data_IF_970119147575
#
_entry.id   IF_970119147575
#
_cell.length_a   1.000
_cell.length_b   1.000
_cell.length_c   1.000
_cell.angle_alpha   90.00
_cell.angle_beta   90.00
_cell.angle_gamma   90.00
#
_symmetry.space_group_name_H-M   'P 1'
#
loop_
_entity.id
_entity.type
_entity.pdbx_description
1 polymer ?
#
# COMPACT_ATOMS: atom_id res chain seq x y z
N UNK A 1 16.48 1.99 2.80
CA UNK A 1 15.00 2.12 2.40
C UNK A 1 14.90 1.84 1.49
N UNK A 2 13.22 1.20 1.38
CA UNK A 2 12.14 0.63 0.37
C UNK A 2 11.02 1.13 0.59
N UNK A 3 10.60 1.28 -0.71
CA UNK A 3 10.06 1.55 -1.15
C UNK A 3 8.85 0.75 -2.26
N UNK A 4 7.41 0.96 -2.00
CA UNK A 4 6.46 0.01 -3.37
C UNK A 4 6.55 -1.32 -3.34
N UNK A 5 6.88 -1.69 -1.96
CA UNK A 5 6.56 -3.27 -1.28
C UNK A 5 5.35 -3.55 -2.21
N UNK A 6 4.97 -5.40 -2.83
CA UNK A 6 3.71 -6.00 -2.89
C UNK A 6 3.03 -6.16 -1.37
N UNK A 7 1.99 -5.69 -1.46
CA UNK A 7 0.79 -5.64 -0.78
C UNK A 7 0.30 -7.40 -0.27
N UNK A 8 1.62 -8.47 -0.15
CA UNK A 8 1.77 -9.74 0.39
C UNK A 8 1.28 -10.10 1.63
N UNK A 9 1.58 -8.77 2.64
CA UNK A 9 2.12 -8.81 4.18
C UNK A 9 2.80 -9.62 4.64
N UNK A 10 4.21 -9.88 3.67
CA UNK A 10 4.81 -10.68 4.05
C UNK A 10 6.29 -9.34 3.81
N UNK A 11 6.56 -9.22 2.43
CA UNK A 11 7.53 -8.14 2.13
C UNK A 11 7.58 -6.64 2.16
N UNK A 12 8.46 -6.74 2.97
CA UNK A 12 8.52 -5.07 3.81
C UNK A 12 9.22 -3.52 3.06
N UNK A 13 8.35 -2.63 3.32
CA UNK A 13 8.89 -1.50 3.16
C UNK A 13 9.39 -1.07 4.17
N UNK A 14 10.89 -0.54 3.86
CA UNK A 14 11.84 -0.03 4.92
C UNK A 14 12.38 1.93 5.60
N UNK A 15 12.38 2.24 6.26
CA UNK A 15 12.06 3.43 6.66
C UNK A 15 13.48 3.15 7.60
N UNK A 16 13.95 4.25 7.66
CA UNK A 16 15.22 4.59 8.36
C UNK A 16 14.57 5.97 9.77
N UNK A 17 14.81 5.93 10.97
CA UNK A 17 14.85 7.11 12.00
C UNK A 17 16.19 7.39 12.38
N UNK A 18 16.46 8.81 12.66
CA UNK A 18 17.59 8.94 13.45
C UNK A 18 17.18 9.76 14.42
N UNK A 19 18.02 9.92 15.51
CA UNK A 19 17.89 10.17 16.81
C UNK A 19 18.53 10.92 17.31
N UNK A 20 18.62 12.21 17.95
CA UNK A 20 19.66 13.13 17.94
C UNK A 20 19.09 14.06 18.84
N UNK A 21 20.20 14.86 19.82
CA UNK A 21 19.84 15.93 20.36
C UNK A 21 19.83 16.97 20.64
N UNK A 22 19.66 18.41 21.02
CA UNK A 22 19.50 19.64 20.74
C UNK A 22 20.64 20.21 19.73
N UNK A 23 21.72 19.46 20.42
CA UNK A 23 23.15 20.23 19.55
C UNK A 23 23.36 19.13 18.35
N UNK A 24 22.81 18.29 17.82
CA UNK A 24 22.42 17.01 16.52
C UNK A 24 23.35 16.38 17.02
N UNK A 25 24.26 16.22 18.11
CA UNK A 25 24.35 14.70 18.59
C UNK A 25 23.70 13.52 18.77
N UNK A 26 24.02 11.94 17.40
CA UNK A 26 23.11 11.18 17.68
C UNK A 26 22.96 10.34 19.10
N UNK A 27 21.87 10.26 19.61
CA UNK A 27 21.38 9.01 20.66
C UNK A 27 21.27 7.66 20.31
N UNK A 28 21.68 6.70 20.92
CA UNK A 28 22.32 5.52 20.80
C UNK A 28 21.52 5.12 22.29
N UNK A 29 20.92 3.74 22.45
CA UNK A 29 19.44 3.34 23.24
C UNK A 29 17.85 3.74 22.98
N UNK A 30 17.42 4.75 22.37
CA UNK A 30 16.44 5.64 22.93
C UNK A 30 15.33 4.72 21.88
N UNK A 31 14.11 4.29 22.83
CA UNK A 31 12.76 3.89 22.69
C UNK A 31 12.49 4.82 21.86
N UNK A 32 12.17 4.20 20.39
CA UNK A 32 11.27 5.03 19.84
C UNK A 32 10.00 3.99 19.66
N UNK A 33 8.55 5.15 19.46
CA UNK A 33 7.41 4.24 19.32
C UNK A 33 7.05 4.18 17.96
N UNK A 34 6.14 3.40 17.26
CA UNK A 34 5.97 3.56 15.34
C UNK A 34 4.67 3.15 15.57
N UNK A 35 3.71 3.74 14.94
CA UNK A 35 2.62 3.02 14.32
C UNK A 35 2.37 3.59 12.96
N UNK A 36 1.38 2.89 12.47
CA UNK A 36 1.46 2.99 10.81
C UNK A 36 -0.22 2.79 10.92
N UNK A 37 -1.03 3.22 9.63
CA UNK A 37 -2.15 3.64 9.29
C UNK A 37 -2.36 2.32 7.85
N UNK A 38 -3.41 2.10 7.18
CA UNK A 38 -3.83 1.74 5.94
C UNK A 38 -4.09 0.11 6.73
N UNK A 39 -4.04 -0.15 7.69
CA UNK A 39 -3.85 -1.37 7.91
C UNK A 39 -2.29 -1.82 7.93
N UNK A 40 -1.26 -1.42 7.76
CA UNK A 40 0.15 -1.45 8.03
C UNK A 40 0.34 -2.36 9.24
N UNK A 41 1.06 -3.11 9.41
CA UNK A 41 2.20 -3.53 9.99
C UNK A 41 3.60 -3.05 10.79
N UNK A 42 3.49 -2.61 12.07
CA UNK A 42 5.01 -2.52 12.01
C UNK A 42 5.48 -3.05 13.73
N UNK A 43 6.63 -3.02 13.96
CA UNK A 43 6.28 -3.01 15.50
C UNK A 43 6.22 -2.00 15.87
N UNK A 44 5.53 -2.22 17.32
CA UNK A 44 5.50 -0.80 18.30
C UNK A 44 6.14 0.10 18.85
N UNK A 45 7.31 -0.59 18.82
CA UNK A 45 8.72 -0.22 19.40
C UNK A 45 9.25 -0.32 18.88
N UNK A 46 10.78 0.26 18.55
CA UNK A 46 12.38 -0.20 18.32
C UNK A 46 13.16 0.70 18.77
N UNK A 47 14.30 0.06 18.92
CA UNK A 47 15.26 1.02 20.09
C UNK A 47 16.76 1.52 19.15
N UNK A 48 17.01 2.55 19.15
CA UNK A 48 18.44 3.21 18.35
C UNK A 48 20.08 2.78 18.62
N UNK A 49 20.48 2.20 17.50
CA UNK A 49 21.59 1.51 17.64
C UNK A 49 22.71 2.70 17.93
N UNK A 50 23.68 2.75 17.91
CA UNK A 50 24.62 3.01 18.46
C UNK A 50 25.24 4.50 17.42
N UNK A 51 25.08 4.37 16.74
CA UNK A 51 25.06 5.65 15.55
C UNK A 51 23.51 6.34 15.91
N UNK A 52 22.39 6.38 16.74
CA UNK A 52 21.72 6.50 16.70
C UNK A 52 20.69 6.10 15.66
N UNK A 53 20.58 5.46 14.91
CA UNK A 53 19.85 5.31 14.08
C UNK A 53 18.81 3.87 14.01
N UNK A 54 17.85 3.96 13.36
CA UNK A 54 17.03 2.45 13.63
C UNK A 54 16.31 2.11 12.42
N UNK A 55 15.97 0.94 12.19
CA UNK A 55 15.00 0.68 10.83
C UNK A 55 13.97 0.23 11.08
N UNK A 56 12.94 0.65 10.40
CA UNK A 56 11.53 -0.07 10.10
C UNK A 56 11.00 -0.70 9.72
N UNK A 57 10.61 -1.71 9.80
CA UNK A 57 10.27 -2.57 8.71
C UNK A 57 8.65 -2.27 8.92
N UNK A 58 8.16 -2.07 7.71
CA UNK A 58 6.52 -2.21 7.75
C UNK A 58 6.07 -3.19 6.85
N UNK A 59 4.92 -4.09 7.01
CA UNK A 59 4.38 -4.81 5.83
C UNK A 59 2.69 -4.28 6.05
N UNK A 60 2.54 -4.85 4.62
CA UNK A 60 0.79 -4.88 4.33
C UNK A 60 0.13 -5.51 3.52
N UNK A 61 -1.36 -5.65 3.75
CA UNK A 61 -1.93 -6.64 3.11
C UNK A 61 -2.36 -5.82 2.00
N UNK A 62 -2.85 -4.47 2.43
CA UNK A 62 -3.43 -3.55 1.58
C UNK A 62 -2.88 -2.28 1.17
N UNK A 63 -3.09 -2.35 -0.43
CA UNK A 63 -2.35 -1.73 -1.29
C UNK A 63 -2.78 0.06 -1.18
N UNK A 64 -1.72 0.51 -1.38
CA UNK A 64 -2.08 2.09 -1.31
C UNK A 64 -0.62 2.63 -0.15
N UNK A 65 -0.85 3.97 -0.21
CA UNK A 65 -0.15 4.82 0.83
C UNK A 65 -0.86 4.47 2.67
N UNK A 66 0.48 4.14 3.64
CA UNK A 66 0.29 3.83 4.29
C UNK A 66 1.37 5.33 5.12
N UNK A 67 0.96 5.64 6.06
CA UNK A 67 1.49 7.14 6.95
C UNK A 67 2.55 6.36 8.41
N UNK A 68 3.61 6.10 8.08
CA UNK A 68 4.37 5.51 9.33
C UNK A 68 5.07 6.39 10.55
N UNK A 69 4.62 6.71 11.42
CA UNK A 69 4.37 7.36 12.90
C UNK A 69 5.72 7.11 13.93
N UNK A 70 6.62 7.81 13.97
CA UNK A 70 7.86 7.65 14.87
C UNK A 70 7.71 8.67 15.60
N UNK A 71 7.42 8.21 17.01
CA UNK A 71 7.44 9.32 18.36
C UNK A 71 8.66 8.93 19.47
N UNK A 72 9.11 9.52 20.17
CA UNK A 72 10.16 9.43 20.78
C UNK A 72 9.93 10.84 21.70
N UNK A 73 9.31 10.36 23.22
CA UNK A 73 9.41 11.85 23.95
C UNK A 73 8.24 12.98 23.38
N UNK A 74 8.33 14.07 23.45
CA UNK A 74 7.21 14.33 22.98
C UNK A 74 8.12 15.31 20.99
N UNK A 75 8.77 14.22 20.68
CA UNK A 75 9.05 14.65 19.07
C UNK A 75 8.43 13.48 18.23
N UNK A 76 8.17 13.69 17.10
CA UNK A 76 7.24 13.15 16.06
C UNK A 76 7.81 13.40 14.93
N UNK A 77 8.17 12.29 14.00
CA UNK A 77 7.99 12.08 12.64
C UNK A 77 7.11 11.30 12.17
N UNK A 78 6.65 11.60 10.70
CA UNK A 78 5.78 11.05 9.93
C UNK A 78 6.50 11.11 8.22
N UNK A 79 6.46 9.82 7.94
CA UNK A 79 6.71 9.43 6.35
C UNK A 79 5.72 8.27 5.73
N UNK A 80 5.43 8.51 4.62
CA UNK A 80 4.23 8.03 4.04
C UNK A 80 5.39 6.99 2.90
N UNK A 81 5.04 5.44 2.73
CA UNK A 81 5.38 4.72 2.46
C UNK A 81 3.90 4.00 1.08
N UNK A 82 4.42 3.39 0.07
CA UNK A 82 3.53 2.96 -0.82
C UNK A 82 3.76 1.22 -1.11
N UNK A 83 2.39 0.38 -0.66
CA UNK A 83 2.16 -0.64 -1.04
C UNK A 83 1.58 -1.23 -2.37
N UNK A 84 2.28 -1.77 -3.16
CA UNK A 84 1.70 -1.93 -4.68
C UNK A 84 0.42 -3.57 -4.73
N UNK A 85 -0.39 -3.49 -5.22
CA UNK A 85 -1.33 -4.56 -5.46
C UNK A 85 -0.38 -5.83 -6.23
N UNK A 86 -0.71 -6.91 -6.15
CA UNK A 86 0.10 -8.04 -6.90
C UNK A 86 -0.20 -8.22 -8.04
N UNK A 87 -0.06 -8.08 -9.13
CA UNK A 87 -0.35 -7.87 -10.84
C UNK A 87 -0.42 -9.35 -11.08
N UNK A 88 0.46 -10.31 -10.43
CA UNK A 88 0.87 -11.81 -10.69
C UNK A 88 -0.63 -12.56 -10.54
N UNK A 89 -1.24 -12.12 -9.70
CA UNK A 89 -2.62 -12.42 -9.11
C UNK A 89 -3.45 -11.96 -9.15
N UNK A 90 -3.83 -11.66 -10.23
CA UNK A 90 -4.59 -10.63 -10.90
C UNK A 90 -6.06 -11.25 -11.34
N UNK A 91 -7.17 -11.13 -11.04
CA UNK A 91 -8.46 -11.66 -10.90
C UNK A 91 -9.57 -10.59 -11.38
N UNK A 92 -10.78 -11.30 -12.22
CA UNK A 92 -11.74 -10.80 -12.46
C UNK A 92 -12.67 -10.84 -10.89
N UNK A 93 -12.90 -9.59 -10.23
CA UNK A 93 -13.27 -9.56 -8.84
C UNK A 93 -14.85 -9.58 -8.88
N UNK A 94 -15.27 -8.44 -10.59
CA UNK A 94 -16.66 -8.44 -10.70
C UNK A 94 -16.94 -8.06 -11.93
N UNK A 95 -18.42 -8.25 -13.09
CA UNK A 95 -18.40 -7.93 -14.44
C UNK A 95 -20.02 -7.46 -14.26
N UNK A 96 -20.14 -6.05 -14.55
CA UNK A 96 -21.17 -5.82 -14.18
C UNK A 96 -21.83 -5.01 -15.42
N UNK A 97 -23.15 -5.01 -15.66
CA UNK A 97 -23.80 -4.69 -16.96
C UNK A 97 -24.34 -2.98 -16.42
N UNK A 98 -23.71 -2.07 -17.06
CA UNK A 98 -24.15 -0.78 -16.37
C UNK A 98 -24.73 0.09 -17.39
N UNK A 99 -25.13 -0.53 -18.52
CA UNK A 99 -26.07 -0.20 -19.79
C UNK A 99 -26.57 -1.50 -20.77
N UNK A 100 -28.09 -1.83 -20.29
CA UNK A 100 -28.31 -2.80 -20.56
C UNK A 100 -29.71 -2.38 -21.68
N UNK A 101 -29.94 -3.12 -22.96
CA UNK A 101 -31.18 -2.85 -23.62
C UNK A 101 -31.25 -1.54 -24.79
N UNK A 102 -29.91 -1.70 -25.08
CA UNK A 102 -29.15 -0.34 -25.91
C UNK A 102 -30.12 -0.79 -27.31
N UNK A 103 -30.48 0.28 -27.91
CA UNK A 103 -31.76 0.39 -29.41
C UNK A 103 -30.15 -0.79 -30.68
N UNK A 104 -30.64 -1.36 -31.04
CA UNK A 104 -30.08 -2.27 -31.82
C UNK A 104 -29.87 -1.59 -33.02
N UNK A 105 -29.06 -0.35 -33.49
CA UNK A 105 -29.01 0.50 -34.24
C UNK A 105 -27.81 0.55 -34.75
N UNK A 106 -27.01 0.14 -33.78
CA UNK A 106 -25.11 -0.09 -34.48
C UNK A 106 -24.31 1.45 -33.96
N UNK A 107 -25.14 2.06 -32.92
CA UNK A 107 -24.68 3.71 -32.80
C UNK A 107 -24.62 3.35 -30.97
N UNK A 108 -25.83 3.25 -30.39
CA UNK A 108 -25.64 2.36 -29.09
C UNK A 108 -25.44 1.10 -28.50
N UNK A 109 -24.47 1.72 -27.89
CA UNK A 109 -24.32 -0.03 -26.94
C UNK A 109 -24.23 0.45 -25.68
N UNK A 110 -24.39 -0.88 -25.34
CA UNK A 110 -24.49 -1.65 -24.07
C UNK A 110 -23.01 -1.36 -23.07
N UNK A 111 -23.34 -0.99 -22.48
CA UNK A 111 -21.98 -0.98 -21.22
C UNK A 111 -21.79 -1.68 -20.13
N UNK A 112 -20.64 -2.34 -20.03
CA UNK A 112 -20.15 -2.92 -18.63
C UNK A 112 -19.03 -2.98 -18.10
N UNK A 113 -18.97 -2.87 -16.59
CA UNK A 113 -17.94 -2.53 -15.89
C UNK A 113 -17.67 -3.53 -15.30
N UNK A 114 -15.91 -3.82 -15.67
CA UNK A 114 -15.14 -4.79 -14.68
C UNK A 114 -14.52 -4.19 -13.78
N UNK A 115 -14.04 -5.11 -12.36
CA UNK A 115 -13.38 -4.57 -11.40
C UNK A 115 -12.23 -5.93 -11.46
N UNK A 116 -11.17 -5.72 -11.52
CA UNK A 116 -9.89 -6.66 -11.58
C UNK A 116 -9.23 -6.03 -10.18
N UNK A 117 -9.34 -7.12 -9.24
CA UNK A 117 -8.22 -7.13 -7.71
C UNK A 117 -7.25 -8.50 -7.95
N UNK A 118 -6.39 -8.24 -6.72
CA UNK A 118 -5.11 -9.13 -6.81
C UNK A 118 -6.01 -10.44 -6.07
N UNK A 119 -5.11 -11.31 -5.71
CA UNK A 119 -5.19 -12.22 -4.31
C UNK A 119 -6.01 -11.93 -2.71
N UNK A 120 -5.52 -10.65 -2.28
CA UNK A 120 -6.09 -10.09 -1.30
C UNK A 120 -6.92 -9.17 -1.90
N UNK A 121 -7.53 -8.90 -2.47
CA UNK A 121 -8.75 -7.96 -3.24
C UNK A 121 -8.16 -6.59 -2.83
N UNK A 122 -6.85 -5.94 -3.55
CA UNK A 122 -6.64 -4.87 -3.78
C UNK A 122 -7.24 -4.58 -5.13
N UNK A 123 -7.47 -3.42 -5.30
CA UNK A 123 -7.99 -3.54 -6.97
C UNK A 123 -6.38 -2.68 -7.63
N UNK A 124 -6.59 -3.40 -8.89
CA UNK A 124 -5.78 -2.90 -9.87
C UNK A 124 -6.48 -2.24 -11.02
N UNK A 125 -5.68 -0.70 -11.73
CA UNK A 125 -5.71 -0.19 -12.22
C UNK A 125 -4.97 -0.72 -13.43
N UNK A 126 -5.23 -0.03 -14.52
CA UNK A 126 -4.80 -0.24 -16.15
C UNK A 126 -4.67 -1.63 -16.68
N UNK A 127 -5.26 -2.51 -15.98
CA UNK A 127 -5.38 -4.03 -16.66
C UNK A 127 -6.24 -4.26 -17.75
N UNK A 128 -5.47 -5.04 -18.89
CA UNK A 128 -6.05 -5.07 -20.24
C UNK A 128 -6.68 -6.09 -19.95
N UNK A 129 -8.23 -6.39 -20.14
CA UNK A 129 -9.60 -6.97 -20.00
C UNK A 129 -10.17 -7.13 -21.22
N UNK A 130 -10.01 -9.00 -21.87
CA UNK A 130 -10.60 -8.99 -22.98
C UNK A 130 -11.84 -9.12 -22.34
N UNK A 131 -12.99 -9.33 -23.42
CA UNK A 131 -14.55 -9.00 -23.38
C UNK A 131 -14.90 -9.89 -24.81
N UNK A 132 -15.46 -11.33 -24.87
CA UNK A 132 -16.27 -11.61 -26.16
C UNK A 132 -17.93 -11.24 -26.05
N UNK A 133 -18.38 -11.05 -26.72
CA UNK A 133 -19.92 -11.10 -26.96
C UNK A 133 -20.98 -12.22 -27.90
N UNK A 134 -21.49 -12.89 -27.77
CA UNK A 134 -21.86 -14.25 -28.20
C UNK A 134 -23.10 -13.08 -29.52
N UNK A 135 -23.34 -11.83 -29.61
CA UNK A 135 -23.86 -11.53 -30.41
C UNK A 135 -23.81 -9.94 -30.25
N UNK A 136 -23.87 -9.26 -31.77
CA UNK A 136 -23.65 -8.09 -31.87
C UNK A 136 -23.88 -7.60 -33.25
#
# INVERSE_FOLDING_TARGET
>A
IKDGSEADGSTANTLQVRVTDAFGNALAGQTVSVTADNSAMVASTVITGPDGTVEISVTSQTAGISAVTATINNSTASQNVMFIADVRTAKIADLVVTRDNSVADGAMANTLQVKVTDANGNTLAGQTVSVLADNG
#
